data_IF_094761908277
#
_entry.id   IF_094761908277
#
_cell.length_a   1.000
_cell.length_b   1.000
_cell.length_c   1.000
_cell.angle_alpha   90.00
_cell.angle_beta   90.00
_cell.angle_gamma   90.00
#
_symmetry.space_group_name_H-M   'P 1'
#
loop_
_entity.id
_entity.type
_entity.pdbx_description
1 polymer ?
#
# COMPACT_ATOMS: atom_id res chain seq x y z
N UNK A 1 -5.38 9.31 -30.47
CA UNK A 1 -4.63 8.80 -31.24
C UNK A 1 -3.72 7.18 -30.42
N UNK A 2 -3.82 6.39 -31.00
CA UNK A 2 -3.60 4.93 -30.44
C UNK A 2 -1.78 4.91 -30.42
N UNK A 3 -1.39 5.04 -29.55
CA UNK A 3 0.14 4.81 -29.49
C UNK A 3 0.06 2.99 -28.74
N UNK A 4 0.64 2.21 -29.32
CA UNK A 4 0.70 1.14 -29.55
C UNK A 4 2.24 0.97 -29.54
N UNK A 5 3.31 0.77 -28.40
CA UNK A 5 4.11 0.24 -28.91
C UNK A 5 4.35 -1.02 -28.22
N UNK A 6 4.39 -2.22 -28.73
CA UNK A 6 5.13 -3.52 -28.83
C UNK A 6 6.32 -3.82 -29.47
N UNK A 7 7.45 -4.05 -29.08
CA UNK A 7 8.12 -5.55 -28.91
C UNK A 7 9.30 -5.63 -29.64
N UNK A 8 9.74 -6.91 -28.61
CA UNK A 8 10.51 -7.89 -28.88
C UNK A 8 12.44 -7.69 -28.41
N UNK A 9 12.59 -9.08 -27.69
CA UNK A 9 13.82 -9.21 -26.97
C UNK A 9 14.92 -9.43 -27.74
N UNK A 10 16.18 -9.24 -27.36
CA UNK A 10 17.29 -9.50 -28.02
C UNK A 10 18.53 -10.34 -27.19
N UNK A 11 18.33 -11.94 -27.26
CA UNK A 11 18.56 -12.96 -26.01
C UNK A 11 20.37 -12.72 -25.53
N UNK A 12 21.02 -11.67 -26.28
CA UNK A 12 22.72 -11.48 -25.58
C UNK A 12 23.11 -10.26 -25.47
N UNK A 13 22.53 -9.38 -24.59
CA UNK A 13 22.90 -8.37 -24.27
C UNK A 13 22.96 -8.41 -22.59
N UNK A 14 23.59 -7.95 -21.70
CA UNK A 14 23.03 -7.92 -20.38
C UNK A 14 22.37 -6.52 -19.82
N UNK A 15 21.91 -5.93 -20.69
CA UNK A 15 21.74 -4.58 -20.64
C UNK A 15 20.81 -4.21 -19.99
N UNK A 16 20.31 -3.40 -19.56
CA UNK A 16 19.15 -2.80 -18.70
C UNK A 16 17.93 -2.44 -19.75
N UNK A 17 16.96 -2.73 -19.33
CA UNK A 17 16.04 -2.43 -20.31
C UNK A 17 15.43 -1.33 -19.85
N UNK A 18 15.05 -0.38 -20.58
CA UNK A 18 14.66 1.10 -20.58
C UNK A 18 13.13 1.07 -20.99
N UNK A 19 12.34 0.97 -20.86
CA UNK A 19 10.43 1.01 -21.06
C UNK A 19 10.08 2.51 -21.24
N UNK A 20 9.58 3.31 -22.01
CA UNK A 20 9.19 4.58 -21.90
C UNK A 20 7.54 4.24 -21.74
N UNK A 21 6.83 5.02 -21.42
CA UNK A 21 5.13 4.61 -20.83
C UNK A 21 4.79 5.90 -20.42
N UNK A 22 4.08 6.65 -21.14
CA UNK A 22 3.16 7.87 -20.69
C UNK A 22 4.62 8.91 -20.25
N UNK A 23 5.25 9.51 -20.32
CA UNK A 23 6.28 10.45 -20.15
C UNK A 23 7.36 9.40 -18.90
N UNK A 24 6.92 8.56 -18.36
CA UNK A 24 8.09 7.82 -17.42
C UNK A 24 8.86 6.81 -17.93
N UNK A 25 9.96 6.64 -17.74
CA UNK A 25 11.39 5.93 -17.95
C UNK A 25 11.37 4.70 -16.59
N UNK A 26 11.15 3.40 -17.17
CA UNK A 26 11.39 2.40 -15.99
C UNK A 26 12.43 1.86 -16.47
N UNK A 27 12.97 1.28 -15.47
CA UNK A 27 14.31 -0.05 -15.82
C UNK A 27 14.57 -0.98 -14.81
N UNK A 28 14.44 -2.31 -15.26
CA UNK A 28 14.60 -3.35 -14.09
C UNK A 28 15.94 -3.78 -14.32
N UNK A 29 16.40 -3.65 -12.56
CA UNK A 29 17.93 -3.88 -12.39
C UNK A 29 18.35 -5.57 -12.56
N UNK A 30 19.07 -5.70 -12.62
CA UNK A 30 19.22 -7.20 -12.62
C UNK A 30 19.02 -8.26 -11.48
N UNK A 31 19.24 -7.44 -10.53
CA UNK A 31 18.63 -8.35 -8.90
C UNK A 31 17.08 -8.20 -8.81
N UNK A 32 16.18 -7.60 -10.10
CA UNK A 32 15.01 -7.86 -10.43
C UNK A 32 14.49 -6.35 -9.84
N UNK A 33 14.82 -5.31 -9.07
CA UNK A 33 14.39 -4.08 -8.60
C UNK A 33 13.61 -3.40 -9.71
N UNK A 34 12.16 -3.30 -9.82
CA UNK A 34 11.85 -1.83 -10.67
C UNK A 34 12.09 -0.74 -10.16
N UNK A 35 12.85 0.23 -11.38
CA UNK A 35 12.89 1.69 -11.08
C UNK A 35 11.82 2.73 -12.12
N UNK A 36 10.76 3.10 -11.53
CA UNK A 36 10.09 4.06 -12.36
C UNK A 36 10.14 5.85 -11.76
N UNK A 37 10.54 5.97 -13.35
CA UNK A 37 10.57 7.79 -12.46
C UNK A 37 9.68 8.83 -13.82
N UNK A 38 9.22 9.14 -13.26
CA UNK A 38 8.69 10.74 -14.43
C UNK A 38 9.75 12.03 -13.56
N UNK A 39 10.45 12.61 -14.60
CA UNK A 39 10.89 13.53 -15.05
C UNK A 39 10.47 14.85 -15.19
N UNK A 40 10.60 15.65 -14.01
CA UNK A 40 9.50 17.33 -14.12
C UNK A 40 10.76 18.17 -13.76
N UNK A 41 11.10 18.69 -14.45
CA UNK A 41 12.49 19.19 -14.74
C UNK A 41 12.15 20.71 -13.95
N UNK A 42 11.12 21.65 -14.07
CA UNK A 42 10.69 22.81 -13.53
C UNK A 42 10.35 22.76 -12.00
N UNK A 43 10.21 21.56 -11.64
CA UNK A 43 9.66 21.58 -10.28
C UNK A 43 11.18 21.85 -9.38
N UNK A 44 11.05 21.84 -8.11
CA UNK A 44 12.50 21.82 -6.91
C UNK A 44 12.67 21.04 -6.05
N UNK A 45 11.60 20.00 -6.02
CA UNK A 45 10.82 19.07 -5.32
C UNK A 45 11.07 17.28 -5.85
N UNK A 46 10.88 16.46 -5.16
CA UNK A 46 10.48 14.99 -5.32
C UNK A 46 9.35 13.89 -4.60
N UNK A 47 8.74 13.33 -4.99
CA UNK A 47 8.32 12.63 -4.44
C UNK A 47 9.18 10.93 -4.82
N UNK A 48 9.41 10.12 -4.08
CA UNK A 48 10.06 9.16 -3.84
C UNK A 48 9.55 7.73 -3.01
N UNK A 49 9.16 6.64 -3.34
CA UNK A 49 8.13 5.62 -3.09
C UNK A 49 9.09 4.43 -3.71
N UNK A 50 8.82 3.39 -2.07
CA UNK A 50 9.26 2.51 -2.07
C UNK A 50 7.99 1.30 -2.36
N UNK A 51 7.73 0.76 -3.03
CA UNK A 51 6.16 -0.18 -3.09
C UNK A 51 6.64 -1.47 -3.03
N UNK A 52 6.15 -2.37 -2.07
CA UNK A 52 6.03 -3.85 -2.15
C UNK A 52 4.89 -4.47 -2.20
N UNK A 53 5.19 -4.96 -3.11
CA UNK A 53 4.03 -6.03 -3.11
C UNK A 53 3.69 -6.73 -2.50
N UNK A 54 3.18 -6.90 -1.39
CA UNK A 54 2.83 -6.87 -0.22
C UNK A 54 1.68 -6.54 0.84
N UNK A 55 0.87 -7.28 1.13
CA UNK A 55 0.01 -6.30 1.87
C UNK A 55 -1.01 -7.34 2.97
N UNK A 56 -2.22 -6.98 3.51
CA UNK A 56 -3.00 -7.97 4.22
C UNK A 56 -3.61 -9.36 3.90
N UNK A 57 -3.81 -9.03 2.40
CA UNK A 57 -4.42 -10.25 1.60
C UNK A 57 -3.53 -11.32 1.22
N UNK A 58 -2.09 -11.25 1.74
CA UNK A 58 -0.88 -12.02 1.78
C UNK A 58 -0.44 -12.70 3.07
N UNK A 59 -1.39 -12.19 4.00
CA UNK A 59 -1.37 -12.98 5.44
C UNK A 59 -1.98 -14.32 5.45
N UNK A 60 -2.26 -14.75 6.80
CA UNK A 60 -2.49 -16.15 7.17
C UNK A 60 -3.34 -15.76 8.91
N UNK A 61 -4.55 -16.60 9.32
CA UNK A 61 -4.77 -16.43 10.56
C UNK A 61 -3.69 -16.23 11.62
N UNK A 62 -2.38 -16.79 11.48
CA UNK A 62 -1.79 -16.39 12.89
C UNK A 62 -1.01 -15.46 12.77
N UNK A 63 -1.04 -14.90 11.44
CA UNK A 63 0.42 -13.16 11.48
C UNK A 63 -0.63 -12.34 10.98
N UNK A 64 -2.15 -12.37 11.01
CA UNK A 64 -2.68 -11.19 9.91
C UNK A 64 -2.48 -9.91 11.00
N UNK A 65 -2.08 -8.69 10.51
CA UNK A 65 -1.68 -7.73 11.20
C UNK A 65 -0.08 -7.29 10.95
N UNK A 66 0.60 -8.57 10.89
CA UNK A 66 1.86 -8.25 10.16
C UNK A 66 2.56 -7.59 9.31
N UNK A 67 2.25 -7.21 8.14
CA UNK A 67 2.03 -6.39 7.01
C UNK A 67 1.86 -4.75 7.74
N UNK A 68 1.54 -4.37 8.66
CA UNK A 68 0.74 -3.15 8.91
C UNK A 68 1.81 -2.68 10.35
N UNK A 69 2.10 -4.33 11.19
CA UNK A 69 3.26 -3.91 12.02
C UNK A 69 4.55 -4.15 11.71
N UNK A 70 4.94 -4.71 10.73
CA UNK A 70 6.18 -4.40 10.27
C UNK A 70 6.52 -2.70 9.75
N UNK A 71 5.47 -2.15 9.39
CA UNK A 71 5.58 -1.03 8.69
C UNK A 71 5.54 0.22 9.98
N UNK A 72 4.58 0.08 10.88
CA UNK A 72 5.19 0.78 12.14
C UNK A 72 6.95 0.66 12.68
N UNK A 73 7.23 -0.71 12.40
CA UNK A 73 8.65 -0.93 13.54
C UNK A 73 9.79 -0.39 12.26
N UNK A 74 9.63 -0.45 10.95
CA UNK A 74 10.39 -0.19 10.12
C UNK A 74 11.14 1.37 10.76
N UNK A 75 10.38 1.96 10.91
CA UNK A 75 10.06 3.39 12.07
C UNK A 75 11.09 3.55 13.39
N UNK A 76 10.87 2.33 13.97
CA UNK A 76 11.18 1.96 15.49
C UNK A 76 13.26 1.63 15.39
N UNK A 77 13.74 2.30 14.18
CA UNK A 77 15.18 2.12 14.37
C UNK A 77 15.89 0.84 13.27
N UNK A 78 17.01 1.36 12.73
CA UNK A 78 17.73 0.63 12.22
C UNK A 78 19.22 0.03 12.87
N UNK A 79 19.88 -0.72 12.23
CA UNK A 79 21.00 -0.83 12.89
C UNK A 79 22.43 0.00 13.09
N UNK A 80 21.60 1.51 11.82
CA UNK A 80 22.69 2.15 11.88
C UNK A 80 22.29 3.49 11.98
N UNK A 81 20.95 3.42 12.34
CA UNK A 81 20.21 5.20 12.85
C UNK A 81 18.93 4.11 14.37
N UNK A 82 19.07 5.67 14.80
CA UNK A 82 17.93 5.38 16.03
C UNK A 82 16.73 5.86 15.10
N UNK A 83 15.96 5.43 15.92
CA UNK A 83 14.19 6.59 15.32
C UNK A 83 13.93 7.66 15.02
N UNK A 84 15.29 8.34 16.11
CA UNK A 84 15.04 10.23 16.10
C UNK A 84 15.80 10.61 15.36
N UNK A 85 16.86 9.64 14.83
CA UNK A 85 17.99 10.32 13.59
C UNK A 85 17.40 9.64 12.57
N UNK A 86 17.07 8.61 11.94
CA UNK A 86 15.67 8.73 10.85
C UNK A 86 14.63 9.94 10.46
N UNK A 87 13.98 10.57 11.72
CA UNK A 87 12.76 11.92 11.93
C UNK A 87 14.06 13.07 11.46
N UNK A 88 14.74 13.24 12.60
CA UNK A 88 15.81 14.31 11.99
C UNK A 88 16.55 14.75 10.90
N UNK A 89 17.30 13.40 10.40
CA UNK A 89 17.72 13.39 9.18
C UNK A 89 16.88 13.99 7.95
N UNK A 90 15.73 13.90 7.66
CA UNK A 90 14.99 14.38 6.79
C UNK A 90 13.66 15.29 7.12
N UNK A 91 13.49 15.63 8.28
CA UNK A 91 12.84 16.96 8.93
C UNK A 91 13.70 17.96 8.59
N UNK A 92 15.06 17.84 9.31
CA UNK A 92 15.79 19.01 9.46
C UNK A 92 15.99 19.82 8.25
N UNK A 93 15.75 19.18 6.98
CA UNK A 93 15.44 19.82 5.58
C UNK A 93 14.55 20.32 4.77
N UNK A 94 13.14 20.26 5.54
CA UNK A 94 12.02 20.37 5.21
C UNK A 94 11.53 19.25 4.86
N UNK A 95 11.91 17.91 4.79
CA UNK A 95 11.67 16.66 3.96
C UNK A 95 10.24 16.16 4.92
N UNK A 96 10.15 15.11 4.21
CA UNK A 96 8.66 14.21 4.70
C UNK A 96 8.66 12.95 4.52
N UNK A 97 8.36 12.11 5.56
CA UNK A 97 8.80 10.34 5.49
C UNK A 97 7.02 9.73 6.38
N UNK A 98 7.25 8.74 5.20
CA UNK A 98 5.83 8.07 5.89
C UNK A 98 5.45 6.66 5.24
N UNK A 99 4.48 5.92 6.06
CA UNK A 99 4.19 5.15 4.54
C UNK A 99 2.52 4.67 4.93
N UNK A 100 2.70 3.69 4.77
CA UNK A 100 1.06 2.54 4.72
C UNK A 100 1.23 1.51 4.18
N UNK A 101 0.07 1.05 4.70
CA UNK A 101 -0.24 -0.33 4.12
C UNK A 101 -2.01 -0.98 3.61
N UNK A 102 -2.01 -1.42 2.73
CA UNK A 102 -3.06 -1.88 2.47
C UNK A 102 -2.97 -3.33 2.12
N UNK A 103 -4.35 -3.95 1.55
CA UNK A 103 -4.95 -4.94 1.36
C UNK A 103 -3.73 -6.07 0.29
N UNK A 104 -3.05 -5.22 -0.54
CA UNK A 104 -2.04 -5.90 -1.42
C UNK A 104 -0.82 -5.43 -1.69
N UNK A 105 -0.72 -4.18 -0.71
CA UNK A 105 0.50 -3.25 -1.19
C UNK A 105 0.94 -2.76 0.11
N UNK A 106 2.33 -2.66 0.26
CA UNK A 106 2.97 -1.71 1.14
C UNK A 106 3.97 -0.71 0.61
N UNK A 107 3.27 0.83 1.13
CA UNK A 107 4.64 1.73 0.64
C UNK A 107 5.40 2.40 1.38
N UNK A 108 6.65 2.68 1.77
CA UNK A 108 7.31 3.43 2.14
C UNK A 108 7.78 4.87 1.13
N UNK A 109 7.48 5.98 1.95
CA UNK A 109 7.84 7.01 0.75
C UNK A 109 8.41 8.35 1.38
N UNK A 110 8.65 9.24 0.47
CA UNK A 110 9.49 10.44 1.11
C UNK A 110 9.15 11.42 0.16
N UNK A 111 8.82 12.81 0.37
CA UNK A 111 8.97 13.82 -0.76
C UNK A 111 9.85 15.29 0.21
N UNK A 112 10.15 16.01 -0.67
CA UNK A 112 11.32 16.87 -0.16
C UNK A 112 11.78 17.77 -1.28
N UNK A 113 12.84 18.65 -1.00
CA UNK A 113 13.48 19.31 -1.76
C UNK A 113 14.48 18.61 -2.73
N UNK A 114 15.23 18.56 -4.19
CA UNK A 114 15.40 17.58 -5.25
C UNK A 114 16.86 17.84 -4.76
N UNK A 115 17.26 18.59 -3.85
CA UNK A 115 18.93 18.53 -3.28
C UNK A 115 18.94 16.84 -2.59
N UNK A 116 18.10 16.98 -1.68
CA UNK A 116 17.90 16.31 -0.64
C UNK A 116 17.76 14.74 -1.10
N UNK A 117 17.32 14.51 -2.53
CA UNK A 117 16.72 13.53 -2.86
C UNK A 117 17.83 11.74 -2.48
N UNK A 118 18.99 12.44 -2.58
CA UNK A 118 20.08 11.35 -2.05
C UNK A 118 19.74 10.46 -0.77
N UNK A 119 19.90 11.48 0.03
CA UNK A 119 19.55 11.53 1.49
C UNK A 119 18.22 10.88 1.93
N UNK A 120 17.28 11.30 1.64
CA UNK A 120 15.78 10.77 1.84
C UNK A 120 15.71 9.30 0.96
N UNK A 121 16.84 8.78 -0.30
CA UNK A 121 16.57 8.16 -0.65
C UNK A 121 17.27 6.81 0.27
N UNK A 122 19.07 6.93 0.52
CA UNK A 122 19.85 6.48 1.71
C UNK A 122 18.97 5.68 3.23
N UNK A 123 18.41 6.77 3.64
CA UNK A 123 17.38 6.47 5.28
C UNK A 123 16.35 5.43 4.43
N UNK A 124 15.39 5.44 3.49
CA UNK A 124 14.37 4.87 3.51
C UNK A 124 15.09 3.36 2.86
N UNK A 125 16.14 3.28 2.15
CA UNK A 125 16.63 2.24 1.83
C UNK A 125 17.55 1.54 3.27
N UNK A 126 18.04 1.96 3.71
CA UNK A 126 18.68 1.86 5.42
C UNK A 126 17.69 1.10 6.54
N UNK A 127 16.14 1.72 6.13
CA UNK A 127 15.01 1.29 6.67
C UNK A 127 14.82 0.01 6.47
N UNK A 128 14.17 -0.29 5.27
CA UNK A 128 13.84 -0.85 4.63
C UNK A 128 14.86 -2.32 4.86
N UNK A 129 16.25 -1.83 4.79
CA UNK A 129 17.53 -3.42 4.76
C UNK A 129 17.61 -3.85 5.88
N UNK A 130 17.25 -2.92 6.87
CA UNK A 130 18.30 -2.98 8.23
C UNK A 130 17.40 -3.03 9.17
N UNK A 131 16.02 -3.17 9.14
CA UNK A 131 15.25 -2.86 10.63
C UNK A 131 15.50 -3.78 12.01
N UNK A 132 15.89 -2.93 12.68
CA UNK A 132 16.44 -3.59 14.38
C UNK A 132 15.51 -4.33 15.18
N UNK A 133 13.83 -4.77 14.74
CA UNK A 133 12.79 -5.52 15.07
C UNK A 133 13.01 -5.64 16.99
N UNK A 134 13.64 -5.13 17.45
CA UNK A 134 13.87 -4.97 19.02
C UNK A 134 12.66 -5.54 19.52
N UNK A 135 12.83 -6.65 21.00
CA UNK A 135 11.77 -7.19 21.15
C UNK A 135 10.86 -6.04 22.16
N UNK A 136 11.97 -5.13 23.09
CA UNK A 136 11.32 -4.13 23.72
C UNK A 136 10.63 -3.05 22.99
N UNK A 137 10.91 -2.65 21.63
CA UNK A 137 10.23 -1.97 20.95
C UNK A 137 9.10 -2.49 20.39
N UNK A 138 8.98 -3.69 20.05
CA UNK A 138 7.62 -4.55 19.40
C UNK A 138 6.93 -4.28 20.77
N UNK A 139 7.40 -5.28 21.99
CA UNK A 139 6.04 -4.72 22.69
C UNK A 139 5.34 -3.58 23.04
N UNK A 140 6.20 -2.45 23.18
CA UNK A 140 5.50 -0.86 23.16
C UNK A 140 4.40 -0.28 21.87
N UNK A 141 4.94 -0.91 20.92
CA UNK A 141 4.13 -0.86 19.32
C UNK A 141 3.25 -1.33 19.34
N UNK A 142 3.02 -2.80 19.77
CA UNK A 142 1.65 -3.61 20.06
C UNK A 142 0.62 -2.57 20.98
N UNK A 143 0.75 -1.92 22.04
CA UNK A 143 -0.05 -1.31 22.70
C UNK A 143 -0.60 -0.26 21.69
N UNK A 144 0.32 0.42 20.83
CA UNK A 144 0.36 1.70 20.19
C UNK A 144 -1.06 1.52 18.94
N UNK A 145 -0.63 0.35 18.47
CA UNK A 145 -1.56 -0.45 17.29
C UNK A 145 -2.46 -1.07 17.66
N UNK A 146 -2.80 -1.42 19.14
CA UNK A 146 -3.97 -1.90 19.58
C UNK A 146 -5.14 -0.63 19.90
N UNK A 147 -4.46 0.49 20.34
CA UNK A 147 -5.02 1.90 20.76
C UNK A 147 -5.44 2.02 19.56
N UNK A 148 -4.86 1.76 18.42
CA UNK A 148 -5.57 2.33 16.98
C UNK A 148 -6.07 1.55 16.57
N UNK A 149 -6.47 -0.19 16.77
CA UNK A 149 -7.64 -0.66 16.53
C UNK A 149 -8.43 -0.51 17.44
N UNK A 150 -8.33 0.20 18.51
CA UNK A 150 -9.78 0.50 19.02
C UNK A 150 -10.13 2.10 18.23
N UNK A 151 -9.57 2.98 18.32
CA UNK A 151 -9.60 4.46 17.51
C UNK A 151 -10.43 4.06 16.09
N UNK A 152 -10.63 2.75 15.47
CA UNK A 152 -10.92 2.13 14.12
C UNK A 152 -12.59 1.59 15.00
N UNK A 153 -12.47 0.98 15.75
CA UNK A 153 -13.83 0.42 16.50
C UNK A 153 -14.69 1.27 16.74
N UNK A 154 -13.99 2.91 17.53
CA UNK A 154 -15.20 3.66 17.69
C UNK A 154 -15.45 4.81 16.57
N UNK A 155 -14.83 4.60 15.00
CA UNK A 155 -15.08 5.34 14.51
C UNK A 155 -15.94 4.69 13.43
N UNK A 156 -17.29 4.58 13.58
CA UNK A 156 -18.24 3.87 12.37
C UNK A 156 -18.15 4.11 11.14
N UNK A 157 -17.70 5.31 10.30
CA UNK A 157 -17.57 5.82 9.37
C UNK A 157 -16.28 5.11 8.60
N UNK A 158 -15.13 4.41 9.63
CA UNK A 158 -13.82 3.80 8.86
C UNK A 158 -14.59 2.21 9.37
N UNK A 159 -15.11 1.41 10.48
CA UNK A 159 -15.04 0.58 10.86
C UNK A 159 -16.38 -0.41 10.19
N UNK A 160 -17.41 0.35 8.96
CA UNK A 160 -18.05 -0.37 8.40
C UNK A 160 -17.33 -0.74 7.30
N UNK A 161 -16.60 -0.36 6.82
CA UNK A 161 -15.90 -0.68 5.49
C UNK A 161 -15.15 -1.38 5.69
N UNK A 162 -14.17 -2.40 6.92
CA UNK A 162 -13.73 -3.30 7.49
C UNK A 162 -14.74 -4.16 7.50
N UNK A 163 -16.11 -4.11 8.00
CA UNK A 163 -16.97 -5.05 8.48
C UNK A 163 -17.71 -5.34 7.11
N UNK A 164 -17.95 -4.48 5.86
CA UNK A 164 -18.52 -5.09 4.71
C UNK A 164 -17.26 -5.68 3.90
N UNK A 165 -15.48 -5.50 3.83
CA UNK A 165 -15.10 -6.24 3.72
C UNK A 165 -14.77 -7.75 4.55
N UNK A 166 -14.71 -7.86 5.84
CA UNK A 166 -14.95 -8.83 6.06
C UNK A 166 -16.19 -9.98 6.12
N UNK A 167 -17.40 -9.96 6.03
CA UNK A 167 -18.08 -10.15 5.71
C UNK A 167 -18.19 -10.89 3.83
N UNK A 168 -17.88 -9.99 3.25
CA UNK A 168 -18.16 -10.16 1.81
C UNK A 168 -17.53 -11.09 1.29
N UNK A 169 -16.23 -11.00 2.02
CA UNK A 169 -14.95 -11.65 1.42
C UNK A 169 -14.48 -13.11 2.80
N UNK A 170 -15.72 -13.26 3.67
CA UNK A 170 -15.76 -14.48 3.68
C UNK A 170 -14.77 -15.49 3.54
N UNK A 171 -14.26 -16.11 4.24
CA UNK A 171 -13.27 -17.62 3.92
C UNK A 171 -12.11 -17.49 3.10
N UNK A 172 -12.23 -15.49 2.45
CA UNK A 172 -10.40 -15.51 1.66
C UNK A 172 -9.72 -14.35 2.38
N UNK A 173 -8.57 -14.26 2.50
CA UNK A 173 -7.41 -13.49 2.97
C UNK A 173 -7.94 -11.70 2.46
N UNK A 174 -8.91 -11.43 2.10
CA UNK A 174 -9.68 -10.12 1.41
C UNK A 174 -10.00 -9.81 2.98
N UNK A 175 -10.76 -10.94 3.69
CA UNK A 175 -11.60 -9.99 4.76
C UNK A 175 -10.90 -9.87 5.69
N UNK A 176 -9.21 -10.22 5.86
CA UNK A 176 -8.60 -9.80 7.01
C UNK A 176 -8.27 -8.38 7.25
N UNK A 177 -8.57 -8.30 8.55
CA UNK A 177 -8.27 -6.32 8.47
C UNK A 177 -6.72 -6.33 8.54
N UNK A 178 -6.68 -4.75 7.97
CA UNK A 178 -5.46 -4.39 8.05
C UNK A 178 -4.43 -4.52 8.75
N UNK A 179 -5.28 -3.92 9.95
CA UNK A 179 -4.28 -3.74 11.31
C UNK A 179 -4.28 -5.06 12.08
N UNK A 180 -5.07 -5.77 11.54
CA UNK A 180 -5.11 -7.71 12.47
C UNK A 180 -5.89 -7.39 13.55
N UNK A 181 -5.72 -8.49 14.65
CA UNK A 181 -6.31 -8.80 15.82
C UNK A 181 -5.36 -8.22 16.87
N UNK A 182 -5.81 -7.70 17.74
CA UNK A 182 -5.50 -7.95 19.41
C UNK A 182 -4.89 -9.02 19.62
N UNK A 183 -5.09 -10.28 19.42
CA UNK A 183 -4.37 -11.65 19.82
C UNK A 183 -3.44 -11.66 19.04
N UNK A 184 -3.32 -11.29 17.44
CA UNK A 184 -2.11 -11.49 16.80
C UNK A 184 -1.15 -10.12 16.97
N UNK A 185 -1.62 -8.93 17.00
CA UNK A 185 -0.53 -7.70 17.89
C UNK A 185 0.34 -8.21 19.10
N UNK A 186 -0.50 -8.79 20.20
CA UNK A 186 0.39 -9.16 21.68
C UNK A 186 1.36 -10.48 21.24
N UNK A 187 1.24 -11.34 20.12
CA UNK A 187 2.04 -12.33 19.92
C UNK A 187 3.04 -12.19 19.08
N UNK A 188 3.13 -11.14 18.54
CA UNK A 188 4.37 -10.66 17.89
C UNK A 188 5.47 -10.51 18.28
N UNK A 189 7.31 -11.04 18.37
CA UNK A 189 8.46 -11.06 18.19
C UNK A 189 9.32 -10.92 17.44
N UNK A 190 10.12 -10.47 17.62
CA UNK A 190 11.61 -10.07 16.80
C UNK A 190 11.68 -11.67 15.77
N UNK A 191 11.41 -12.71 16.03
CA UNK A 191 11.79 -13.56 15.24
C UNK A 191 10.59 -13.81 13.84
N UNK A 192 9.38 -13.30 14.54
CA UNK A 192 8.07 -13.39 13.51
C UNK A 192 8.90 -12.29 12.10
N UNK A 193 8.73 -11.03 12.80
CA UNK A 193 9.15 -9.81 12.00
C UNK A 193 10.11 -10.07 11.24
N UNK A 194 11.39 -10.41 11.63
CA UNK A 194 12.37 -10.80 10.72
C UNK A 194 12.13 -12.42 9.46
N UNK A 195 11.56 -13.16 10.21
CA UNK A 195 10.95 -14.16 8.91
C UNK A 195 9.89 -13.55 7.89
N UNK A 196 9.03 -12.99 8.40
CA UNK A 196 8.34 -12.12 7.30
C UNK A 196 8.75 -11.21 6.62
N UNK A 197 10.02 -10.47 7.18
CA UNK A 197 10.65 -8.94 6.43
C UNK A 197 11.59 -9.83 5.33
N UNK A 198 12.21 -11.09 5.62
CA UNK A 198 13.06 -12.06 4.96
C UNK A 198 12.26 -12.50 3.68
N UNK A 199 11.21 -13.20 4.25
CA UNK A 199 10.15 -13.91 2.96
C UNK A 199 9.82 -12.93 2.20
N UNK A 200 9.29 -11.29 3.01
CA UNK A 200 8.36 -10.35 1.61
C UNK A 200 9.14 -9.29 1.26
N UNK A 201 10.38 -8.59 1.78
CA UNK A 201 11.05 -7.54 1.51
C UNK A 201 11.96 -8.22 0.43
N UNK A 202 12.05 -8.55 -0.75
CA UNK A 202 12.93 -8.94 -1.65
C UNK A 202 13.19 -8.02 -3.13
N UNK A 203 13.94 -7.83 -3.91
CA UNK A 203 14.16 -7.19 -4.68
C UNK A 203 13.40 -7.86 -6.22
N UNK A 204 12.54 -8.67 -6.54
CA UNK A 204 11.94 -8.64 -7.10
C UNK A 204 10.20 -8.51 -6.63
N UNK A 205 10.00 -8.07 -5.15
CA UNK A 205 8.77 -7.83 -4.64
C UNK A 205 8.60 -6.21 -4.67
N UNK A 206 9.84 -5.30 -5.32
CA UNK A 206 10.20 -4.31 -5.05
C UNK A 206 9.95 -3.15 -6.41
N UNK A 207 9.23 -2.74 -6.34
CA UNK A 207 9.45 -1.16 -7.24
C UNK A 207 9.64 0.32 -6.28
N UNK A 208 10.17 0.88 -6.72
CA UNK A 208 10.64 2.29 -6.61
C UNK A 208 10.58 3.61 -7.59
N UNK A 209 9.50 3.91 -7.25
CA UNK A 209 8.61 5.15 -8.14
C UNK A 209 9.13 6.83 -7.61
N UNK A 210 9.44 7.31 -8.52
CA UNK A 210 10.12 8.80 -8.14
C UNK A 210 9.62 9.60 -9.07
N UNK A 211 9.09 10.91 -9.05
CA UNK A 211 8.61 12.09 -9.69
C UNK A 211 9.32 13.22 -8.90
N UNK A 212 9.41 14.12 -9.83
CA UNK A 212 10.24 15.24 -9.71
C UNK A 212 10.95 15.96 -10.30
N UNK A 213 11.87 17.01 -10.19
CA UNK A 213 13.35 17.20 -11.01
C UNK A 213 14.39 16.06 -10.35
N UNK A 214 14.08 14.89 -10.61
CA UNK A 214 15.56 13.89 -10.47
C UNK A 214 15.28 13.27 -11.72
N UNK A 215 16.85 12.82 -12.15
CA UNK A 215 17.15 12.35 -13.52
C UNK A 215 17.01 10.73 -13.85
N UNK A 216 16.31 9.93 -14.39
CA UNK A 216 16.18 8.66 -14.18
C UNK A 216 17.65 7.60 -13.97
N UNK A 217 18.61 8.06 -13.81
CA UNK A 217 19.81 7.75 -13.72
C UNK A 217 20.38 7.73 -12.67
N UNK A 218 19.99 9.06 -12.09
CA UNK A 218 20.16 8.88 -10.64
C UNK A 218 19.79 7.93 -9.85
N UNK A 219 18.39 7.89 -10.43
CA UNK A 219 17.48 6.78 -8.94
C UNK A 219 17.49 5.39 -9.75
N UNK A 220 18.51 5.29 -10.88
CA UNK A 220 19.23 3.75 -10.91
C UNK A 220 19.93 3.38 -10.12
N UNK A 221 20.70 4.58 -10.63
CA UNK A 221 22.68 4.17 -9.60
C UNK A 221 22.37 4.01 -8.16
N UNK A 222 21.30 5.03 -7.42
CA UNK A 222 21.15 4.72 -6.31
C UNK A 222 20.36 3.61 -5.94
N UNK A 223 19.35 3.13 -6.61
CA UNK A 223 18.55 1.77 -6.46
C UNK A 223 20.19 0.82 -6.31
N UNK A 224 20.95 0.81 -7.80
CA UNK A 224 21.88 -0.44 -7.81
C UNK A 224 22.89 -0.47 -6.73
N UNK A 225 22.59 1.13 -6.04
CA UNK A 225 24.39 0.90 -5.32
C UNK A 225 23.77 0.84 -4.02
N UNK A 226 22.37 0.80 -3.37
CA UNK A 226 21.79 0.49 -2.08
C UNK A 226 21.18 -0.70 -2.09
N UNK A 227 20.38 -1.29 -3.04
CA UNK A 227 19.33 -2.18 -2.90
C UNK A 227 20.44 -3.80 -3.51
N UNK A 228 20.82 -4.27 -2.45
CA UNK A 228 21.68 -5.71 -2.74
C UNK A 228 20.36 -6.83 -2.00
N UNK A 229 19.69 -6.76 -1.70
CA UNK A 229 18.03 -7.96 -1.46
C UNK A 229 18.61 -8.60 -2.42
N UNK A 230 18.38 -9.84 -1.88
CA UNK A 230 18.22 -10.80 -2.55
C UNK A 230 16.67 -11.46 -3.23
N UNK A 231 16.45 -11.71 -4.52
CA UNK A 231 15.45 -11.68 -5.47
C UNK A 231 15.55 -13.51 -4.33
N UNK A 232 13.95 -14.25 -4.70
CA UNK A 232 13.69 -15.48 -4.23
C UNK A 232 13.01 -16.12 -5.14
N UNK A 233 13.17 -17.40 -5.73
CA UNK A 233 13.03 -18.27 -6.64
C UNK A 233 11.27 -18.46 -6.42
N UNK A 234 10.47 -18.14 -5.42
CA UNK A 234 9.00 -18.26 -5.18
C UNK A 234 8.27 -16.96 -4.98
N UNK A 235 7.23 -16.80 -5.78
CA UNK A 235 6.29 -15.68 -5.59
C UNK A 235 4.89 -16.15 -5.24
N UNK A 236 4.71 -16.05 -4.04
CA UNK A 236 3.52 -16.76 -3.15
C UNK A 236 2.02 -16.28 -4.20
N UNK A 237 1.42 -17.37 -4.82
CA UNK A 237 0.21 -17.05 -5.73
C UNK A 237 -0.22 -16.38 -4.80
N UNK A 238 -1.20 -15.88 -4.97
CA UNK A 238 -2.37 -14.88 -3.82
C UNK A 238 -3.46 -15.83 -4.85
N UNK A 239 -4.48 -16.57 -3.90
CA UNK A 239 -5.72 -16.97 -4.05
C UNK A 239 -6.97 -16.21 -5.04
N UNK A 240 -7.23 -17.02 -5.48
CA UNK A 240 -8.61 -16.33 -6.46
C UNK A 240 -9.83 -16.14 -5.39
N UNK A 241 -10.75 -15.16 -5.70
CA UNK A 241 -11.70 -15.18 -5.05
C UNK A 241 -12.94 -15.60 -5.01
N UNK A 242 -13.21 -17.14 -4.28
CA UNK A 242 -14.50 -17.23 -4.55
C UNK A 242 -15.41 -16.98 -4.41
N UNK A 243 -16.48 -17.58 -5.40
CA UNK A 243 -18.30 -17.04 -4.52
C UNK A 243 -18.57 -17.86 -3.46
N UNK A 244 -18.24 -17.32 -2.45
CA UNK A 244 -19.22 -17.37 -0.96
C UNK A 244 -20.61 -16.52 -1.20
N UNK A 245 -22.00 -17.27 -0.64
CA UNK A 245 -23.14 -16.57 -0.28
C UNK A 245 -22.72 -15.79 0.85
N UNK A 246 -23.33 -14.19 0.70
CA UNK A 246 -23.13 -13.25 1.84
C UNK A 246 -24.57 -12.85 2.51
N UNK A 247 -24.90 -12.94 3.74
CA UNK A 247 -26.19 -12.88 4.55
C UNK A 247 -25.63 -11.25 4.84
N UNK A 248 -26.76 -10.25 5.31
CA UNK A 248 -26.65 -9.15 5.93
C UNK A 248 -26.40 -9.25 7.20
N UNK A 249 -25.31 -7.95 7.19
CA UNK A 249 -24.78 -8.25 8.95
C UNK A 249 -25.32 -6.52 9.60
N UNK A 250 -25.93 -7.14 10.62
CA UNK A 250 -26.16 -5.24 11.35
C UNK A 250 -25.55 -5.66 12.67
N UNK A 251 -24.45 -4.54 13.14
CA UNK A 251 -23.54 -4.71 14.01
C UNK A 251 -24.61 -3.53 15.15
N UNK A 252 -24.96 -3.50 16.15
CA UNK A 252 -25.40 -2.87 17.08
C UNK A 252 -24.34 -2.35 17.92
N UNK A 253 -24.50 -0.59 18.02
CA UNK A 253 -23.01 -0.18 18.47
C UNK A 253 -23.51 1.43 19.34
N UNK A 254 -23.68 1.66 20.63
CA UNK A 254 -24.13 3.05 20.89
C UNK A 254 -23.12 3.76 20.39
N UNK A 255 -24.20 4.34 19.08
CA UNK A 255 -23.43 5.47 18.36
C UNK A 255 -25.13 7.04 17.93
N UNK A 256 -24.74 7.78 17.49
CA UNK A 256 -25.63 8.77 17.42
C UNK A 256 -26.62 8.51 15.32
N UNK A 257 -25.94 7.56 14.55
CA UNK A 257 -26.50 7.96 13.52
C UNK A 257 -26.02 6.56 13.27
N UNK A 258 -26.94 5.75 12.32
CA UNK A 258 -26.90 4.57 11.12
C UNK A 258 -25.95 4.72 10.13
N UNK A 259 -25.07 4.23 10.30
CA UNK A 259 -24.02 3.59 8.68
C UNK A 259 -25.16 2.47 8.08
N UNK A 260 -24.60 2.37 6.52
CA UNK A 260 -24.81 1.60 6.39
C UNK A 260 -24.31 1.46 4.93
N UNK A 261 -24.02 0.14 4.13
CA UNK A 261 -23.16 -0.12 3.32
C UNK A 261 -24.11 -1.54 2.20
N UNK A 262 -24.01 -1.06 1.08
CA UNK A 262 -25.06 -2.05 0.23
C UNK A 262 -23.93 -2.39 -1.13
N UNK A 263 -23.77 -3.60 -1.14
CA UNK A 263 -22.62 -3.56 -2.58
C UNK A 263 -22.57 -5.61 -2.75
N UNK A 264 -21.95 -5.66 -3.13
CA UNK A 264 -21.66 -7.13 -3.68
C UNK A 264 -20.35 -6.95 -4.36
N UNK A 265 -19.70 -7.90 -4.63
CA UNK A 265 -17.93 -8.36 -5.56
C UNK A 265 -18.67 -8.53 -7.00
N UNK A 266 -17.74 -7.55 -7.50
CA UNK A 266 -17.68 -7.42 -9.00
C UNK A 266 -15.91 -7.58 -9.69
N UNK A 267 -16.16 -6.82 -10.87
CA UNK A 267 -15.37 -7.01 -11.78
C UNK A 267 -13.95 -6.33 -11.06
N UNK A 268 -12.44 -7.56 -11.33
CA UNK A 268 -11.32 -6.98 -10.69
C UNK A 268 -10.73 -6.16 -11.82
N UNK A 269 -9.52 -5.69 -10.63
CA UNK A 269 -8.63 -4.43 -11.23
C UNK A 269 -8.41 -4.56 -13.28
N UNK A 270 -7.88 -6.11 -13.57
CA UNK A 270 -8.29 -6.33 -14.95
C UNK A 270 -8.98 -5.91 -15.48
N UNK A 271 -10.49 -5.99 -15.51
CA UNK A 271 -11.48 -6.44 -16.11
C UNK A 271 -11.75 -4.87 -17.05
N UNK A 272 -11.81 -4.78 -17.90
CA UNK A 272 -12.34 -4.03 -19.05
C UNK A 272 -13.58 -3.37 -18.61
N UNK A 273 -14.22 -4.12 -18.08
CA UNK A 273 -15.88 -3.59 -17.43
C UNK A 273 -15.87 -3.14 -16.33
N UNK A 274 -14.37 -2.70 -16.01
CA UNK A 274 -14.45 -1.88 -14.70
C UNK A 274 -14.74 -0.32 -14.97
N UNK A 275 -14.13 -0.18 -15.85
CA UNK A 275 -14.13 1.19 -16.66
C UNK A 275 -15.61 1.77 -16.83
N UNK A 276 -16.66 0.97 -16.59
CA UNK A 276 -17.83 1.06 -17.25
C UNK A 276 -18.59 1.49 -15.97
N UNK A 277 -18.51 0.57 -14.62
CA UNK A 277 -18.70 0.36 -13.33
C UNK A 277 -18.34 1.53 -12.70
N UNK A 278 -16.95 2.34 -13.13
CA UNK A 278 -16.24 4.10 -12.67
C UNK A 278 -17.58 4.61 -12.76
N UNK A 279 -17.60 4.62 -14.02
CA UNK A 279 -18.76 5.95 -14.84
C UNK A 279 -20.32 5.59 -13.97
N UNK A 280 -20.60 4.23 -13.68
CA UNK A 280 -22.28 4.20 -13.04
C UNK A 280 -21.91 4.91 -12.07
N UNK A 281 -20.55 4.52 -11.22
CA UNK A 281 -20.49 5.06 -10.12
C UNK A 281 -20.57 6.15 -9.50
N UNK A 282 -20.01 7.14 -10.49
CA UNK A 282 -19.31 8.65 -10.63
C UNK A 282 -20.87 9.23 -10.94
N UNK A 283 -21.86 8.82 -11.76
CA UNK A 283 -23.21 9.30 -12.08
C UNK A 283 -24.40 8.86 -11.28
N UNK A 284 -24.07 7.88 -10.38
CA UNK A 284 -24.86 7.77 -9.16
C UNK A 284 -24.31 8.70 -8.05
N UNK A 285 -23.21 8.58 -7.47
CA UNK A 285 -22.96 9.26 -5.74
C UNK A 285 -21.67 9.76 -5.85
N UNK A 286 -20.89 10.35 -6.56
CA UNK A 286 -19.77 11.07 -7.09
C UNK A 286 -20.40 12.36 -6.86
N UNK A 287 -20.39 13.34 -5.89
CA UNK A 287 -20.35 14.82 -5.87
C UNK A 287 -21.32 14.75 -5.74
N UNK A 288 -22.31 16.31 -5.24
CA UNK A 288 -23.29 17.00 -5.00
C UNK A 288 -24.34 17.00 -6.26
N UNK A 289 -23.39 16.47 -7.19
CA UNK A 289 -24.41 16.87 -8.73
C UNK A 289 -25.12 15.24 -9.52
N UNK A 290 -24.75 14.32 -8.06
CA UNK A 290 -24.97 12.94 -8.45
C UNK A 290 -26.47 13.04 -8.24
N UNK A 291 -26.81 11.74 -9.09
CA UNK A 291 -28.49 11.08 -8.64
C UNK A 291 -28.81 10.70 -7.06
N UNK A 292 -27.97 10.41 -6.62
CA UNK A 292 -28.65 9.89 -5.14
C UNK A 292 -28.22 11.44 -4.38
N UNK A 293 -27.08 11.81 -4.18
CA UNK A 293 -27.08 13.20 -3.57
C UNK A 293 -28.28 13.68 -3.89
N UNK A 294 -28.55 13.95 -5.21
CA UNK A 294 -29.84 15.03 -5.59
C UNK A 294 -31.16 14.70 -5.27
N UNK A 295 -31.36 13.17 -5.10
CA UNK A 295 -32.64 12.47 -5.13
C UNK A 295 -33.11 11.86 -3.61
N UNK A 296 -31.75 11.26 -2.74
CA UNK A 296 -31.79 11.34 -1.49
C UNK A 296 -31.18 11.86 -0.51
N UNK A 297 -30.45 13.00 -0.23
CA UNK A 297 -29.98 13.74 0.66
C UNK A 297 -30.61 14.80 0.26
N UNK A 298 -30.70 15.86 -0.78
CA UNK A 298 -31.42 16.91 -1.29
C UNK A 298 -33.04 16.79 -1.21
N UNK A 299 -33.63 16.08 -2.05
CA UNK A 299 -35.02 16.30 -2.26
C UNK A 299 -35.64 15.76 -1.29
N UNK A 300 -35.22 14.47 -0.73
CA UNK A 300 -36.10 13.69 0.47
C UNK A 300 -35.38 13.76 2.12
N UNK A 301 -34.75 14.47 1.90
CA UNK A 301 -33.46 14.85 3.47
C UNK A 301 -33.68 13.61 4.21
N UNK A 302 -33.22 12.18 3.67
CA UNK A 302 -33.24 11.22 4.31
C UNK A 302 -32.00 10.88 4.94
N UNK A 303 -30.96 11.30 4.35
CA UNK A 303 -29.47 11.13 4.81
C UNK A 303 -28.26 12.40 4.80
N UNK A 304 -27.49 12.46 5.74
CA UNK A 304 -26.83 13.62 5.88
C UNK A 304 -25.13 13.21 4.80
N UNK A 305 -25.13 11.78 4.76
CA UNK A 305 -24.49 11.59 3.50
C UNK A 305 -24.51 10.45 2.06
N UNK A 306 -24.29 10.61 0.94
CA UNK A 306 -24.68 9.27 0.48
C UNK A 306 -23.64 9.02 -0.47
N UNK A 307 -22.89 8.44 -0.80
CA UNK A 307 -22.08 8.04 -2.11
C UNK A 307 -21.61 6.67 -2.71
N UNK A 308 -20.82 6.34 -3.79
CA UNK A 308 -20.71 5.06 -4.35
C UNK A 308 -19.65 5.03 -4.00
N UNK A 309 -18.88 4.20 -3.76
CA UNK A 309 -17.63 3.68 -4.60
C UNK A 309 -17.12 2.10 -5.33
N UNK A 310 -16.21 2.11 -5.62
CA UNK A 310 -15.62 0.92 -6.32
C UNK A 310 -13.72 0.59 -6.37
N UNK A 311 -14.21 -0.53 -5.06
CA UNK A 311 -12.63 -1.15 -4.72
C UNK A 311 -12.39 -2.64 -5.59
N UNK A 312 -11.15 -2.02 -6.21
CA UNK A 312 -10.33 -2.67 -7.14
C UNK A 312 -9.32 -3.56 -6.83
N UNK A 313 -9.18 -4.58 -6.40
CA UNK A 313 -8.30 -5.60 -6.27
C UNK A 313 -7.93 -6.48 -7.28
N UNK A 314 -6.21 -6.61 -7.06
CA UNK A 314 -5.58 -7.33 -8.36
C UNK A 314 -6.23 -8.65 -8.35
N UNK A 315 -7.27 -9.01 -10.02
CA UNK A 315 -7.37 -10.47 -9.84
C UNK A 315 -5.97 -11.46 -10.25
N UNK A 316 -6.35 -12.72 -9.11
CA UNK A 316 -5.16 -13.61 -9.65
C UNK A 316 -5.58 -14.41 -11.57
N UNK A 317 -4.88 -14.76 -11.96
CA UNK A 317 -5.12 -15.33 -13.05
C UNK A 317 -5.38 -16.92 -12.71
#
# INVERSE_FOLDING_TARGET
MPNRLCLYLNPNNSSLIVEIVDNCKVTTLSNGVKVVSEFIPYLKSFSLGFWFNIGARDENPNNNGISHFVEHMLFKGTKTRTAKQISDTIESYGGYLNAFTSKEHTCYYGRGLSENFKKTFVVLADMIQNPLFKDSHIKKESGVVIDELKDIDDNPEELIFDKFEESIFNGHSLSYPIIGTEKNLLSFNSKNLHQFHKSNYRSDNLMIAVSGAIEHDEAVRLAEKYFSIKRSSSNPKRKSVFKNAVSDVIIEKEIQQVHSIIGRKTYGFNDSRRHKLKVLSTLLGDGSSSRLFQAVREKLGMTYQINTFLNSNKPVK
#
